data_IF_577493610860
#
_entry.id   IF_577493610860
#
_cell.length_a   1.000
_cell.length_b   1.000
_cell.length_c   1.000
_cell.angle_alpha   90.00
_cell.angle_beta   90.00
_cell.angle_gamma   90.00
#
_symmetry.space_group_name_H-M   'P 1'
#
loop_
_entity.id
_entity.type
_entity.pdbx_description
1 polymer ?
#
# COMPACT_ATOMS: atom_id res chain seq x y z
N UNK A 1 12.86 35.45 -20.25
CA UNK A 1 13.63 34.86 -18.92
C UNK A 1 13.40 33.60 -18.93
N UNK A 2 14.63 32.39 -19.19
CA UNK A 2 14.34 31.61 -18.61
C UNK A 2 14.63 30.89 -17.34
N UNK A 3 13.12 30.62 -16.50
CA UNK A 3 13.02 29.57 -15.84
C UNK A 3 14.12 28.60 -15.49
N UNK A 4 15.33 28.72 -14.57
CA UNK A 4 16.37 27.54 -14.13
C UNK A 4 15.28 26.72 -13.40
N UNK A 5 14.95 25.52 -13.03
CA UNK A 5 14.33 24.80 -12.58
C UNK A 5 15.30 24.07 -11.70
N UNK A 6 16.04 24.58 -10.54
CA UNK A 6 17.24 24.12 -9.81
C UNK A 6 16.23 22.60 -9.62
N UNK A 7 17.55 21.80 -10.05
CA UNK A 7 17.52 20.37 -9.50
C UNK A 7 17.90 19.96 -8.03
N UNK A 8 17.28 21.06 -7.07
CA UNK A 8 17.64 20.60 -5.68
C UNK A 8 16.31 20.18 -5.02
N UNK A 9 14.85 19.96 -5.69
CA UNK A 9 13.40 20.23 -4.68
C UNK A 9 13.48 18.96 -3.55
N UNK A 10 14.34 17.91 -3.97
CA UNK A 10 13.95 16.53 -3.31
C UNK A 10 15.30 15.83 -3.28
N UNK A 11 16.20 15.80 -2.01
CA UNK A 11 16.73 15.20 -2.08
C UNK A 11 16.32 13.45 -1.83
N UNK A 12 16.61 12.55 -2.93
CA UNK A 12 16.56 11.34 -2.41
C UNK A 12 16.29 10.51 -1.07
N UNK A 13 15.63 9.65 -0.46
CA UNK A 13 15.50 9.34 1.06
C UNK A 13 16.93 8.36 0.22
N UNK A 14 18.32 8.73 1.58
CA UNK A 14 19.53 8.11 1.54
C UNK A 14 19.14 6.77 2.11
N UNK A 15 17.99 5.77 1.75
CA UNK A 15 17.87 4.47 2.56
C UNK A 15 18.90 3.48 1.52
N UNK A 16 19.97 2.90 2.53
CA UNK A 16 20.65 1.87 1.94
C UNK A 16 20.10 0.67 1.62
N UNK A 17 20.28 0.12 0.70
CA UNK A 17 19.66 -1.68 0.07
C UNK A 17 19.98 -2.36 0.73
N UNK A 18 20.10 -2.43 2.19
CA UNK A 18 20.11 -3.43 2.89
C UNK A 18 19.06 -3.34 4.09
N UNK A 19 17.91 -4.08 4.19
CA UNK A 19 17.41 -4.47 5.30
C UNK A 19 17.78 -4.29 6.72
N UNK A 20 17.26 -3.61 7.65
CA UNK A 20 18.07 -3.56 9.18
C UNK A 20 18.39 -5.05 9.18
N UNK A 21 19.69 -4.96 9.92
CA UNK A 21 20.51 -6.28 10.41
C UNK A 21 19.68 -7.51 10.97
N UNK A 22 17.94 -7.18 11.61
CA UNK A 22 17.78 -8.18 12.23
C UNK A 22 16.14 -8.26 11.03
N UNK A 23 15.86 -7.99 9.95
CA UNK A 23 14.75 -7.85 9.52
C UNK A 23 13.99 -8.49 8.23
N UNK A 24 13.42 -9.48 9.15
CA UNK A 24 12.73 -10.76 8.30
C UNK A 24 11.27 -10.75 7.66
N UNK A 25 10.53 -10.11 8.37
CA UNK A 25 8.87 -9.75 8.29
C UNK A 25 8.62 -9.09 6.82
N UNK A 26 9.29 -9.92 5.62
CA UNK A 26 8.94 -9.58 4.18
C UNK A 26 9.02 -11.32 3.55
N UNK A 27 8.26 -11.05 2.63
CA UNK A 27 8.77 -12.38 1.50
C UNK A 27 8.52 -11.38 0.08
N UNK A 28 9.49 -11.85 -1.01
CA UNK A 28 9.64 -11.23 -2.20
C UNK A 28 10.11 -12.27 -3.24
N UNK A 29 10.11 -12.05 -4.42
CA UNK A 29 10.50 -13.00 -5.22
C UNK A 29 12.47 -13.25 -5.15
N UNK A 30 12.95 -11.76 -5.16
CA UNK A 30 14.33 -11.53 -5.04
C UNK A 30 14.66 -10.28 -4.43
N UNK A 31 15.54 -10.36 -3.50
CA UNK A 31 15.61 -9.00 -2.79
C UNK A 31 17.19 -8.30 -3.75
N UNK A 32 17.64 -9.16 -4.40
CA UNK A 32 18.71 -8.45 -5.40
C UNK A 32 18.10 -7.23 -5.87
N UNK A 33 16.90 -7.37 -6.53
CA UNK A 33 16.15 -6.27 -7.10
C UNK A 33 16.10 -4.74 -6.29
N UNK A 34 16.52 -4.97 -5.00
CA UNK A 34 16.23 -3.47 -4.56
C UNK A 34 16.92 -2.44 -4.90
N UNK A 35 18.22 -2.54 -5.49
CA UNK A 35 18.61 -0.96 -5.55
C UNK A 35 17.83 -1.16 -6.87
N UNK A 36 17.94 -1.74 -7.80
CA UNK A 36 16.79 -1.34 -8.80
C UNK A 36 15.80 -0.91 -8.61
N UNK A 37 15.05 -1.37 -7.89
CA UNK A 37 13.68 -1.16 -7.50
C UNK A 37 13.80 0.01 -7.10
N UNK A 38 14.66 1.12 -6.01
CA UNK A 38 14.62 2.30 -5.27
C UNK A 38 15.03 3.11 -6.35
N UNK A 39 16.02 2.73 -7.55
CA UNK A 39 15.95 3.84 -8.88
C UNK A 39 14.41 4.19 -9.87
N UNK A 40 13.75 2.91 -9.90
CA UNK A 40 12.36 3.18 -10.70
C UNK A 40 11.52 3.74 -9.47
N UNK A 41 11.96 3.66 -8.39
CA UNK A 41 10.78 4.48 -7.04
C UNK A 41 10.89 5.74 -7.22
N UNK A 42 12.19 6.22 -7.36
CA UNK A 42 12.80 7.59 -7.51
C UNK A 42 11.79 8.52 -8.88
N UNK A 43 12.63 8.00 -9.83
CA UNK A 43 11.75 8.43 -11.14
C UNK A 43 9.94 8.33 -10.61
N UNK A 44 9.11 7.41 -10.37
CA UNK A 44 7.98 7.65 -10.02
C UNK A 44 7.79 8.67 -8.73
N UNK A 45 8.63 8.95 -8.40
CA UNK A 45 8.43 10.04 -7.28
C UNK A 45 8.34 11.48 -8.39
N UNK A 46 9.36 11.60 -9.08
CA UNK A 46 8.69 12.81 -10.24
C UNK A 46 7.55 12.68 -10.89
N UNK A 47 6.86 11.94 -11.04
CA UNK A 47 5.55 11.54 -11.59
C UNK A 47 4.25 11.74 -11.41
N UNK A 48 4.88 11.95 -9.93
CA UNK A 48 3.88 12.16 -8.74
C UNK A 48 3.52 13.31 -8.04
N UNK A 49 3.61 14.53 -8.35
CA UNK A 49 4.13 15.79 -7.95
C UNK A 49 2.65 15.45 -6.75
N UNK A 50 1.72 15.15 -6.75
CA UNK A 50 0.52 15.25 -6.10
C UNK A 50 0.69 14.74 -4.60
N UNK A 51 1.15 13.41 -4.59
CA UNK A 51 1.71 12.33 -3.06
C UNK A 51 2.83 13.19 -2.91
N UNK A 52 3.95 13.87 -3.57
CA UNK A 52 4.70 14.25 -3.00
C UNK A 52 5.29 15.45 -2.23
N UNK A 53 4.07 16.29 -2.78
CA UNK A 53 3.59 17.31 -2.00
C UNK A 53 2.85 17.42 -0.36
N UNK A 54 1.77 16.14 -0.59
CA UNK A 54 1.32 15.56 0.88
C UNK A 54 2.21 15.31 1.17
N UNK A 55 3.56 14.41 1.13
CA UNK A 55 4.69 14.26 1.64
C UNK A 55 5.09 15.55 2.55
N UNK A 56 5.65 16.33 1.50
CA UNK A 56 6.49 17.32 2.22
C UNK A 56 5.42 18.44 2.89
N UNK A 57 4.16 18.53 2.83
CA UNK A 57 3.29 19.26 3.34
C UNK A 57 2.81 18.72 4.92
N UNK A 58 2.79 17.52 5.11
CA UNK A 58 2.05 16.36 6.47
C UNK A 58 3.39 16.02 7.10
N UNK A 59 4.43 15.45 6.39
CA UNK A 59 5.30 14.64 6.89
C UNK A 59 5.94 15.08 8.20
N UNK A 60 6.01 16.24 8.74
CA UNK A 60 6.64 16.55 9.89
C UNK A 60 5.39 16.43 11.18
N UNK A 61 4.20 16.79 10.47
CA UNK A 61 3.33 16.64 11.51
C UNK A 61 2.63 15.25 12.29
N UNK A 62 3.24 14.33 10.75
CA UNK A 62 3.18 12.74 11.14
C UNK A 62 1.63 12.42 11.64
N UNK A 63 0.49 13.04 10.50
CA UNK A 63 -0.80 13.17 11.05
C UNK A 63 -1.06 11.60 11.01
N UNK A 64 -0.53 10.33 10.43
CA UNK A 64 -1.23 9.31 10.38
C UNK A 64 -0.35 8.76 11.74
N UNK A 65 -0.01 8.90 12.80
CA UNK A 65 1.00 8.30 14.21
C UNK A 65 0.09 7.59 14.13
N UNK A 66 0.11 6.86 14.50
CA UNK A 66 -0.66 5.36 15.29
C UNK A 66 -1.48 4.60 14.37
N UNK A 67 -1.52 5.21 13.18
CA UNK A 67 -2.49 4.20 11.50
C UNK A 67 -1.55 2.41 11.60
N UNK A 68 -2.40 1.77 11.76
CA UNK A 68 -1.85 0.40 11.33
C UNK A 68 -2.39 0.06 10.36
N UNK A 69 -1.96 0.37 8.94
CA UNK A 69 -2.43 0.10 8.06
C UNK A 69 -2.09 -1.17 7.15
N UNK A 70 -2.99 -2.19 6.81
CA UNK A 70 -3.10 -3.47 5.85
C UNK A 70 -2.86 -3.02 4.68
N UNK A 71 -2.72 -2.75 3.66
CA UNK A 71 -2.66 -2.37 2.14
C UNK A 71 -2.85 -4.28 1.63
N UNK A 72 -3.85 -3.95 0.64
CA UNK A 72 -4.26 -5.05 -0.55
C UNK A 72 -4.55 -4.08 -2.35
N UNK A 73 -3.48 -4.24 -2.17
CA UNK A 73 -3.42 -3.24 -3.65
C UNK A 73 -1.57 -3.41 -4.66
N UNK A 74 -1.91 -3.34 -5.76
CA UNK A 74 -0.92 -3.66 -6.76
C UNK A 74 0.36 -3.51 -6.41
N UNK A 75 1.44 -4.37 -6.28
CA UNK A 75 2.51 -4.15 -5.43
C UNK A 75 3.75 -3.32 -6.60
N UNK A 76 3.59 -2.47 -7.14
CA UNK A 76 3.92 -1.55 -8.50
C UNK A 76 5.12 -0.44 -7.94
N UNK A 77 6.13 0.22 -8.64
CA UNK A 77 6.91 1.29 -8.17
C UNK A 77 5.79 2.75 -7.63
N UNK A 78 4.81 3.02 -8.17
CA UNK A 78 4.07 3.84 -7.58
C UNK A 78 3.18 3.57 -6.36
N UNK A 79 2.51 2.24 -6.27
CA UNK A 79 2.17 1.66 -4.97
C UNK A 79 3.78 1.47 -3.80
N UNK A 80 4.79 1.50 -4.10
CA UNK A 80 5.96 1.50 -3.72
C UNK A 80 5.74 3.41 -3.07
N UNK A 81 5.84 4.57 -3.71
CA UNK A 81 6.29 5.59 -3.48
C UNK A 81 4.65 6.36 -2.39
N UNK A 82 3.48 5.36 -2.55
CA UNK A 82 2.15 5.35 -1.62
C UNK A 82 2.50 5.04 -0.07
N UNK A 83 3.48 4.04 -0.26
CA UNK A 83 3.68 3.10 0.80
C UNK A 83 4.38 3.58 1.79
N UNK A 84 5.43 4.71 1.21
CA UNK A 84 6.45 5.04 1.51
C UNK A 84 6.07 6.73 2.30
N UNK A 85 5.41 6.95 1.61
CA UNK A 85 4.30 8.37 1.68
C UNK A 85 3.45 8.01 2.89
N UNK A 86 2.82 7.25 3.55
CA UNK A 86 2.12 6.63 4.04
C UNK A 86 3.11 6.17 5.53
N UNK A 87 4.39 5.86 5.27
CA UNK A 87 4.86 5.33 6.38
C UNK A 87 5.98 6.87 6.81
N UNK A 88 5.88 7.83 5.95
CA UNK A 88 6.74 9.17 6.39
C UNK A 88 5.65 9.91 6.74
N UNK A 89 4.55 9.89 6.71
CA UNK A 89 3.58 10.46 7.51
C UNK A 89 2.97 9.55 8.94
N UNK A 90 3.74 8.73 8.94
CA UNK A 90 3.78 8.01 10.78
C UNK A 90 2.72 7.04 10.63
N UNK A 91 2.40 6.46 9.53
CA UNK A 91 1.95 4.87 10.29
C UNK A 91 2.30 3.73 9.87
N UNK A 92 2.22 2.64 10.56
CA UNK A 92 2.65 1.34 10.44
C UNK A 92 2.03 0.79 9.14
N UNK A 93 2.96 0.40 8.12
CA UNK A 93 2.20 -0.47 7.25
C UNK A 93 2.56 -2.26 6.69
N UNK A 94 1.85 -2.70 6.37
CA UNK A 94 2.02 -4.34 6.65
C UNK A 94 1.20 -4.16 4.67
N UNK A 95 2.17 -4.98 3.78
CA UNK A 95 1.57 -4.93 2.39
C UNK A 95 1.61 -6.39 1.59
N UNK A 96 0.37 -6.78 0.98
CA UNK A 96 0.24 -7.65 -0.49
C UNK A 96 -0.38 -7.08 -1.37
N UNK A 97 0.01 -7.78 -2.52
CA UNK A 97 -0.60 -7.31 -4.31
C UNK A 97 -1.95 -7.91 -4.17
N UNK A 98 -2.79 -7.23 -4.43
CA UNK A 98 -4.15 -7.68 -4.99
C UNK A 98 -4.60 -8.80 -6.01
N UNK A 99 -3.43 -9.03 -6.60
CA UNK A 99 -3.21 -9.87 -7.97
C UNK A 99 -2.09 -11.00 -8.22
N UNK A 100 -1.90 -11.75 -8.83
CA UNK A 100 -0.95 -12.81 -8.53
C UNK A 100 0.26 -12.60 -9.85
N UNK A 101 -0.02 -11.93 -10.73
CA UNK A 101 0.32 -11.06 -11.60
C UNK A 101 1.04 -9.94 -12.02
N UNK A 102 0.42 -8.77 -10.92
CA UNK A 102 0.48 -7.62 -11.01
C UNK A 102 1.69 -6.87 -10.11
N UNK A 103 2.67 -7.72 -9.60
CA UNK A 103 3.98 -7.02 -8.41
C UNK A 103 5.19 -6.90 -9.53
N UNK A 104 5.65 -5.80 -9.24
CA UNK A 104 6.70 -5.45 -9.71
C UNK A 104 7.96 -6.17 -9.11
N UNK A 105 8.98 -7.43 -9.15
CA UNK A 105 9.38 -7.61 -7.87
C UNK A 105 10.72 -7.17 -7.35
N UNK A 106 11.09 -5.95 -8.30
CA UNK A 106 12.14 -4.77 -7.92
C UNK A 106 11.32 -3.73 -7.25
N UNK A 107 10.13 -3.36 -7.03
CA UNK A 107 9.45 -2.65 -5.99
C UNK A 107 9.00 -3.48 -4.78
N UNK A 108 8.83 -4.47 -4.85
CA UNK A 108 8.62 -5.22 -3.53
C UNK A 108 10.18 -5.23 -3.07
N UNK A 109 10.92 -6.11 -3.77
CA UNK A 109 12.43 -5.84 -3.01
C UNK A 109 13.08 -4.44 -2.18
N UNK A 110 12.36 -3.33 -3.54
CA UNK A 110 12.85 -2.32 -2.52
C UNK A 110 12.06 -1.59 -1.35
N UNK A 111 11.04 -2.17 -1.10
CA UNK A 111 10.37 -1.90 0.08
C UNK A 111 10.82 -2.60 1.76
N UNK A 112 11.10 -4.04 0.67
CA UNK A 112 11.65 -5.35 1.89
C UNK A 112 12.85 -4.49 2.15
N UNK A 113 13.38 -3.76 1.39
CA UNK A 113 15.16 -3.31 1.77
C UNK A 113 14.90 -2.19 2.87
N UNK A 114 13.77 -1.49 2.70
CA UNK A 114 13.35 -0.29 3.44
C UNK A 114 12.94 -0.27 4.94
N UNK A 115 12.92 -1.84 5.18
CA UNK A 115 12.57 -2.87 6.42
C UNK A 115 10.84 -2.46 6.42
N UNK A 116 10.31 -2.16 5.78
CA UNK A 116 8.52 -2.28 5.23
C UNK A 116 7.78 -3.75 4.82
N UNK A 117 7.29 -4.03 6.05
CA UNK A 117 6.62 -5.63 5.66
C UNK A 117 6.37 -5.65 4.48
N UNK A 118 6.02 -6.53 3.56
CA UNK A 118 5.71 -6.61 2.61
C UNK A 118 5.93 -8.22 1.51
N UNK A 119 5.05 -8.60 1.60
CA UNK A 119 4.25 -10.16 1.08
C UNK A 119 3.70 -10.16 -0.91
N UNK A 120 4.67 -9.79 -1.38
CA UNK A 120 4.66 -9.92 -2.59
C UNK A 120 5.23 -10.64 -3.63
N UNK A 121 4.77 -11.12 -4.84
CA UNK A 121 5.83 -11.66 -6.21
C UNK A 121 5.00 -11.99 -7.29
N UNK A 122 6.16 -11.32 -8.41
CA UNK A 122 4.99 -12.06 -9.75
C UNK A 122 4.92 -13.34 -9.85
N UNK A 123 3.65 -14.17 -10.14
CA UNK A 123 3.39 -15.54 -10.53
C UNK A 123 3.36 -16.50 -9.15
N UNK A 124 2.32 -15.85 -8.03
CA UNK A 124 2.00 -16.09 -7.18
C UNK A 124 0.84 -17.37 -7.23
N UNK A 125 1.13 -18.47 -6.84
CA UNK A 125 -0.41 -19.48 -6.84
C UNK A 125 -1.14 -18.77 -6.50
N UNK A 126 -2.67 -19.21 -6.09
CA UNK A 126 -3.86 -18.66 -5.07
C UNK A 126 -3.43 -19.12 -3.75
N UNK A 127 -2.96 -20.17 -3.42
CA UNK A 127 -2.50 -20.69 -2.07
C UNK A 127 -1.60 -19.41 -1.14
N UNK A 128 -0.31 -18.90 -2.13
CA UNK A 128 0.53 -18.18 -1.61
C UNK A 128 -0.46 -16.92 -1.53
N UNK A 129 -1.38 -16.52 -2.81
CA UNK A 129 -1.82 -15.39 -2.32
C UNK A 129 -2.61 -14.98 -1.33
N UNK A 130 -3.47 -16.02 -1.39
CA UNK A 130 -4.47 -15.55 0.31
C UNK A 130 -3.37 -15.94 1.25
N UNK A 131 -2.19 -16.75 1.53
CA UNK A 131 -1.43 -16.40 2.14
C UNK A 131 -0.66 -15.07 2.83
N UNK A 132 -0.26 -14.61 1.64
CA UNK A 132 0.44 -13.10 1.82
C UNK A 132 -0.40 -12.15 2.09
N UNK A 133 -2.10 -12.39 1.70
CA UNK A 133 -2.61 -11.69 2.11
C UNK A 133 -3.46 -11.35 3.72
N UNK A 134 -2.89 -12.63 4.26
CA UNK A 134 -2.69 -13.33 5.35
C UNK A 134 -2.08 -12.43 6.52
N UNK A 135 -0.78 -12.67 5.86
CA UNK A 135 0.70 -11.87 6.10
C UNK A 135 0.44 -10.43 6.80
N UNK A 136 -0.13 -9.67 6.10
CA UNK A 136 -0.82 -8.39 6.42
C UNK A 136 -1.76 -8.04 7.55
N UNK A 137 -2.37 -8.74 8.21
CA UNK A 137 -2.85 -8.43 9.01
C UNK A 137 -3.04 -8.94 10.29
N UNK A 138 -1.64 -9.46 10.41
CA UNK A 138 -1.27 -9.85 11.55
C UNK A 138 0.37 -9.66 11.69
N UNK A 139 1.15 -9.15 12.47
CA UNK A 139 2.66 -9.38 12.56
C UNK A 139 3.20 -9.32 14.02
N UNK A 140 4.32 -9.03 13.93
CA UNK A 140 4.79 -9.32 15.72
C UNK A 140 4.25 -8.55 16.45
N UNK A 141 4.73 -8.86 17.94
CA UNK A 141 4.40 -8.35 18.70
C UNK A 141 2.77 -7.82 18.76
N UNK A 142 2.44 -8.65 18.22
CA UNK A 142 0.70 -8.88 18.29
C UNK A 142 -0.19 -7.57 17.95
N UNK A 143 0.56 -7.31 16.68
CA UNK A 143 0.08 -6.12 15.81
C UNK A 143 -0.77 -6.33 14.75
N UNK A 144 -2.05 -5.28 14.61
CA UNK A 144 -3.00 -5.92 14.05
C UNK A 144 -3.56 -4.14 13.22
N UNK A 145 -4.32 -4.23 12.31
CA UNK A 145 -4.89 -3.12 11.28
C UNK A 145 -5.51 -2.49 12.19
N UNK A 146 -5.74 -1.48 11.86
CA UNK A 146 -6.94 -0.63 12.08
C UNK A 146 -7.32 0.45 11.14
N UNK A 147 -6.73 0.26 9.89
CA UNK A 147 -7.43 0.65 8.56
C UNK A 147 -6.84 0.18 7.51
N UNK A 148 -7.65 -0.72 6.50
CA UNK A 148 -7.61 -1.26 5.29
C UNK A 148 -7.32 -0.24 3.88
N UNK A 149 -6.89 -1.09 3.27
CA UNK A 149 -6.84 -0.23 1.79
C UNK A 149 -6.54 -1.83 1.19
N UNK A 150 -7.75 -1.15 0.17
CA UNK A 150 -8.10 -2.36 -0.52
C UNK A 150 -8.03 -1.95 -2.03
N UNK A 151 -7.81 -2.90 -3.00
CA UNK A 151 -8.06 -3.64 -4.20
C UNK A 151 -8.74 -4.63 -4.68
N UNK A 152 -10.33 -4.48 -4.98
CA UNK A 152 -11.19 -5.39 -5.34
C UNK A 152 -12.18 -6.13 -4.47
N UNK A 153 -11.83 -6.09 -2.77
CA UNK A 153 -12.56 -6.14 -1.76
C UNK A 153 -12.11 -7.14 -1.01
N UNK A 154 -10.81 -7.97 -1.54
CA UNK A 154 -10.57 -9.31 -1.53
C UNK A 154 -9.73 -9.53 0.04
N UNK A 155 -9.69 -8.17 0.94
CA UNK A 155 -8.83 -7.80 1.83
C UNK A 155 -9.96 -7.70 2.73
N UNK A 156 -10.79 -7.37 2.98
CA UNK A 156 -12.13 -6.42 3.39
C UNK A 156 -12.73 -8.40 3.72
N UNK A 157 -13.13 -8.67 2.77
CA UNK A 157 -14.09 -10.34 2.55
C UNK A 157 -13.15 -11.20 3.52
N UNK A 158 -11.98 -11.39 3.27
CA UNK A 158 -10.85 -12.28 4.22
C UNK A 158 -11.66 -11.39 5.36
N UNK A 159 -11.15 -10.68 5.75
CA UNK A 159 -11.38 -10.00 7.00
C UNK A 159 -12.96 -10.15 8.15
N UNK A 160 -13.63 -9.97 7.37
CA UNK A 160 -15.31 -10.06 7.76
C UNK A 160 -15.69 -11.67 7.58
N UNK A 161 -15.36 -12.65 7.23
CA UNK A 161 -15.25 -14.04 6.99
C UNK A 161 -14.73 -15.17 7.60
N UNK A 162 -13.31 -14.43 8.15
CA UNK A 162 -12.49 -15.21 8.80
C UNK A 162 -11.60 -14.76 9.69
N UNK A 163 -11.80 -13.36 9.76
CA UNK A 163 -11.38 -12.68 10.91
C UNK A 163 -12.60 -11.87 11.62
N UNK A 164 -13.48 -11.81 12.15
CA UNK A 164 -14.32 -10.78 12.02
C UNK A 164 -14.03 -10.42 13.84
N UNK A 165 -13.43 -11.04 14.38
CA UNK A 165 -13.26 -10.62 15.77
C UNK A 165 -12.42 -9.23 15.63
N UNK A 166 -11.18 -9.34 14.46
CA UNK A 166 -10.16 -7.94 14.24
C UNK A 166 -11.15 -6.63 13.93
N UNK A 167 -11.95 -6.83 13.31
CA UNK A 167 -12.86 -5.92 12.50
C UNK A 167 -13.28 -5.16 13.64
N UNK A 168 -13.38 -4.87 15.25
CA UNK A 168 -13.52 -4.23 16.63
C UNK A 168 -12.43 -3.27 16.30
N UNK A 169 -11.31 -3.86 15.62
CA UNK A 169 -10.26 -2.03 15.86
C UNK A 169 -10.05 -1.51 14.85
N UNK A 170 -11.04 -1.87 13.82
CA UNK A 170 -10.94 -1.28 12.23
C UNK A 170 -11.34 -0.41 12.16
N UNK A 171 -11.02 1.20 11.41
CA UNK A 171 -11.88 2.78 11.56
C UNK A 171 -12.74 2.42 10.61
N UNK A 172 -11.83 1.96 9.69
CA UNK A 172 -12.84 1.77 7.92
C UNK A 172 -11.63 1.40 6.64
N UNK A 173 -12.49 1.23 5.59
CA UNK A 173 -11.63 0.91 4.52
C UNK A 173 -11.77 1.44 3.25
N UNK A 174 -10.55 2.02 2.40
CA UNK A 174 -10.68 2.69 1.35
C UNK A 174 -10.68 1.87 0.12
N UNK A 175 -11.51 1.91 -0.45
CA UNK A 175 -11.67 0.37 -1.55
C UNK A 175 -11.18 1.44 -2.92
N UNK A 176 -10.44 0.94 -4.28
CA UNK A 176 -9.56 1.73 -4.76
C UNK A 176 -10.62 1.41 -6.18
N UNK A 177 -11.54 0.08 -6.39
CA UNK A 177 -11.56 0.07 -7.88
C UNK A 177 -12.83 -0.67 -7.89
N UNK A 178 -13.84 -0.60 -8.81
CA UNK A 178 -14.91 -0.69 -8.90
C UNK A 178 -15.34 -2.08 -8.44
N UNK A 179 -14.95 -3.37 -8.84
CA UNK A 179 -14.91 -4.75 -7.93
C UNK A 179 -15.13 -4.83 -6.92
N UNK A 180 -14.44 -3.98 -6.26
CA UNK A 180 -14.70 -4.20 -4.83
C UNK A 180 -15.69 -3.20 -4.04
N UNK A 181 -16.01 -2.00 -4.38
CA UNK A 181 -17.23 -1.27 -4.46
C UNK A 181 -18.23 -1.93 -4.65
N UNK A 182 -18.32 -2.23 -6.00
CA UNK A 182 -19.79 -3.09 -5.61
C UNK A 182 -19.50 -4.32 -5.01
N UNK A 183 -18.99 -5.16 -4.36
CA UNK A 183 -19.04 -6.27 -3.22
C UNK A 183 -18.80 -5.35 -2.23
N UNK A 184 -18.38 -4.35 -1.95
CA UNK A 184 -19.37 -3.27 -0.65
C UNK A 184 -20.69 -2.84 -0.51
N UNK A 185 -21.21 -2.30 -1.72
CA UNK A 185 -22.43 -1.94 -1.85
C UNK A 185 -23.19 -3.50 -1.44
N UNK A 186 -22.52 -4.57 -1.94
CA UNK A 186 -23.67 -6.15 -1.62
C UNK A 186 -23.78 -5.91 -0.19
N UNK A 187 -22.43 -6.19 0.07
CA UNK A 187 -22.09 -6.37 1.67
C UNK A 187 -22.91 -5.36 3.00
N UNK A 188 -22.87 -3.82 2.22
CA UNK A 188 -23.93 -2.81 2.92
C UNK A 188 -25.57 -3.15 3.06
N UNK A 189 -25.67 -3.68 1.76
CA UNK A 189 -27.18 -3.97 1.36
C UNK A 189 -27.36 -5.17 2.55
N UNK A 190 -26.98 -5.85 2.45
CA UNK A 190 -26.86 -6.84 3.30
C UNK A 190 -26.81 -7.31 4.68
N UNK A 191 -26.40 -5.75 5.12
CA UNK A 191 -25.97 -5.27 6.52
C UNK A 191 -25.19 -6.58 7.32
N UNK A 192 -23.89 -6.99 6.49
CA UNK A 192 -23.19 -7.58 6.37
C UNK A 192 -21.43 -7.05 6.85
N UNK A 193 -21.86 -5.31 5.95
CA UNK A 193 -20.61 -4.68 6.30
C UNK A 193 -20.38 -4.36 7.56
N UNK A 194 -19.05 -4.62 8.09
CA UNK A 194 -19.02 -4.09 9.99
C UNK A 194 -18.15 -2.94 10.07
N UNK A 195 -17.36 -2.14 8.99
CA UNK A 195 -16.69 -1.19 9.28
C UNK A 195 -17.44 0.12 8.40
N UNK A 196 -16.85 1.27 8.01
CA UNK A 196 -16.97 1.82 7.75
C UNK A 196 -16.10 1.84 6.27
N UNK A 197 -16.82 2.39 4.96
CA UNK A 197 -16.02 2.30 3.64
C UNK A 197 -16.12 3.61 2.88
N UNK A 198 -14.72 4.02 2.34
CA UNK A 198 -14.14 4.85 1.96
C UNK A 198 -14.32 4.51 -0.25
N UNK A 199 -15.40 4.80 -0.67
CA UNK A 199 -15.12 4.22 -2.18
C UNK A 199 -14.21 5.76 -3.01
N UNK A 200 -13.02 5.00 -2.92
CA UNK A 200 -11.91 5.82 -3.62
C UNK A 200 -12.21 6.09 -5.15
N UNK A 201 -12.71 5.04 -5.94
CA UNK A 201 -12.87 4.35 -6.97
C UNK A 201 -13.65 5.67 -8.07
N UNK A 202 -15.04 6.02 -6.68
CA UNK A 202 -15.52 7.20 -7.59
C UNK A 202 -15.22 8.86 -7.09
N UNK A 203 -14.43 8.75 -6.34
CA UNK A 203 -13.28 10.19 -6.10
C UNK A 203 -13.01 10.99 -7.45
N UNK A 204 -13.66 12.40 -7.88
CA UNK A 204 -13.55 13.76 -8.55
C UNK A 204 -11.97 12.98 -9.28
N UNK A 205 -11.15 13.28 -8.03
CA UNK A 205 -9.72 12.98 -8.24
C UNK A 205 -8.94 12.00 -9.36
N UNK A 206 -10.28 10.63 -9.35
CA UNK A 206 -9.63 9.13 -9.75
C UNK A 206 -10.89 8.93 -11.13
N UNK A 207 -12.15 9.18 -10.71
CA UNK A 207 -12.74 8.72 -11.76
C UNK A 207 -13.17 9.81 -13.06
N UNK A 208 -12.52 11.11 -12.69
CA UNK A 208 -12.31 12.09 -14.15
C UNK A 208 -10.80 12.05 -14.44
N UNK A 209 -10.01 11.83 -13.83
CA UNK A 209 -8.86 11.60 -14.32
C UNK A 209 -8.00 10.08 -14.94
N UNK A 210 -8.23 9.25 -14.12
CA UNK A 210 -8.03 7.84 -14.25
C UNK A 210 -8.63 6.96 -15.12
N UNK A 211 -10.27 7.03 -14.28
CA UNK A 211 -10.87 5.71 -15.16
C UNK A 211 -11.38 6.47 -16.54
N UNK A 212 -10.92 7.87 -16.89
CA UNK A 212 -11.04 8.59 -18.07
C UNK A 212 -10.05 8.16 -19.28
N UNK A 213 -8.46 8.93 -18.73
CA UNK A 213 -7.35 8.98 -19.50
C UNK A 213 -6.71 8.41 -19.02
N UNK A 214 -6.99 6.87 -18.16
CA UNK A 214 -5.88 5.74 -18.42
C UNK A 214 -6.22 4.66 -19.05
#
# INVERSE_FOLDING_TARGET
>A
MKSTITEERYPPMSMSAAAPANFSDYKVKDFSLADYGRREIAIAETEMPGLMAVREEFGASKPLQGARITGCLHMTIQTAVLIETLVELGAEVRWSSCNIFSTQDHAAAAIAAAGIPVFAWKGMSEEEYWWAVEQTISGPDGWRPNLLLDDGGDLTILMHDKYPQLLEDVLGVSEETTTGVHRLYEMAKAGTLKVPAINVNDSVTKSKFDNLYG
#
